data_IF_730874722734
#
_entry.id   IF_730874722734
#
_cell.length_a   1.000
_cell.length_b   1.000
_cell.length_c   1.000
_cell.angle_alpha   90.00
_cell.angle_beta   90.00
_cell.angle_gamma   90.00
#
_symmetry.space_group_name_H-M   'P 1'
#
loop_
_entity.id
_entity.type
_entity.pdbx_description
1 polymer ?
#
# COMPACT_ATOMS: atom_id res chain seq x y z
N UNK A 1 6.93 24.06 -1.55
CA UNK A 1 5.35 23.68 -1.36
C UNK A 1 5.63 22.57 -1.77
N UNK A 2 4.98 21.36 -1.06
CA UNK A 2 4.66 20.18 -1.79
C UNK A 2 3.88 20.06 -2.65
N UNK A 3 4.16 19.51 -3.97
CA UNK A 3 3.16 19.42 -4.90
C UNK A 3 1.79 18.34 -4.58
N UNK A 4 1.61 17.87 -3.04
CA UNK A 4 0.77 16.34 -2.80
C UNK A 4 -0.27 17.76 -2.03
N UNK A 5 0.30 18.89 -1.30
CA UNK A 5 -0.33 19.65 -0.81
C UNK A 5 -1.40 20.42 -1.69
N UNK A 6 -0.31 20.77 -2.63
CA UNK A 6 -1.61 21.88 -3.34
C UNK A 6 -2.34 21.25 -4.21
N UNK A 7 -2.29 19.95 -4.25
CA UNK A 7 -3.20 18.97 -5.49
C UNK A 7 -4.31 18.70 -4.04
N UNK A 8 -3.88 18.51 -3.18
CA UNK A 8 -5.30 17.84 -2.21
C UNK A 8 -6.42 19.45 -1.47
N UNK A 9 -5.67 20.09 -1.46
CA UNK A 9 -6.27 22.00 -1.90
C UNK A 9 -6.91 22.12 -2.99
N UNK A 10 -6.66 21.79 -4.22
CA UNK A 10 -7.49 22.25 -4.71
C UNK A 10 -9.07 20.80 -5.31
N UNK A 11 -8.54 19.71 -4.86
CA UNK A 11 -9.46 18.76 -4.74
C UNK A 11 -10.80 19.05 -3.93
N UNK A 12 -10.03 19.32 -2.29
CA UNK A 12 -11.04 20.15 -1.71
C UNK A 12 -11.76 21.30 -2.18
N UNK A 13 -10.81 22.32 -2.95
CA UNK A 13 -11.86 23.63 -3.53
C UNK A 13 -12.73 22.98 -4.61
N UNK A 14 -12.25 22.21 -5.59
CA UNK A 14 -13.38 21.73 -6.84
C UNK A 14 -14.14 21.26 -6.00
N UNK A 15 -14.04 20.34 -5.19
CA UNK A 15 -15.43 19.15 -4.45
C UNK A 15 -16.58 20.66 -4.10
N UNK A 16 -15.89 21.19 -2.70
CA UNK A 16 -16.53 22.23 -2.04
C UNK A 16 -17.18 23.68 -3.03
N UNK A 17 -16.98 23.87 -4.46
CA UNK A 17 -17.46 24.48 -5.58
C UNK A 17 -18.30 24.04 -5.62
N UNK A 18 -17.97 22.97 -6.64
CA UNK A 18 -19.64 21.59 -6.85
C UNK A 18 -20.66 22.12 -5.85
N UNK A 19 -20.14 21.14 -4.60
CA UNK A 19 -21.06 20.67 -3.80
C UNK A 19 -21.80 22.67 -3.40
N UNK A 20 -21.38 23.23 -3.47
CA UNK A 20 -22.27 24.81 -3.03
C UNK A 20 -22.93 25.15 -4.70
N UNK A 21 -22.49 25.08 -5.99
CA UNK A 21 -23.39 25.07 -6.73
C UNK A 21 -23.96 24.66 -6.82
N UNK A 22 -24.40 22.92 -6.82
CA UNK A 22 -25.26 22.02 -6.71
C UNK A 22 -26.18 22.39 -5.25
N UNK A 23 -25.65 22.84 -4.30
CA UNK A 23 -26.56 23.55 -3.26
C UNK A 23 -27.42 24.60 -3.42
N UNK A 24 -27.01 25.53 -4.22
CA UNK A 24 -27.77 26.61 -4.36
C UNK A 24 -28.65 26.44 -5.70
N UNK A 25 -28.33 25.13 -6.46
CA UNK A 25 -29.37 25.29 -8.05
C UNK A 25 -30.20 24.20 -7.28
N UNK A 26 -30.51 23.72 -6.08
CA UNK A 26 -31.48 22.63 -5.94
C UNK A 26 -32.15 23.03 -4.34
N UNK A 27 -32.88 23.91 -4.47
CA UNK A 27 -33.96 24.18 -3.65
C UNK A 27 -34.24 23.45 -2.65
N UNK A 28 -34.05 22.28 -2.87
CA UNK A 28 -34.49 21.12 -2.06
C UNK A 28 -33.65 20.47 -0.95
N UNK A 29 -32.54 21.12 -1.39
CA UNK A 29 -30.82 21.44 -0.08
C UNK A 29 -31.10 22.48 1.19
N UNK A 30 -32.14 22.36 1.76
CA UNK A 30 -32.48 23.08 2.57
C UNK A 30 -31.50 23.91 3.88
N UNK A 31 -30.49 23.01 3.64
CA UNK A 31 -29.65 23.41 4.66
C UNK A 31 -28.07 23.05 3.82
N UNK A 32 -27.54 23.65 2.85
CA UNK A 32 -26.30 23.99 1.92
C UNK A 32 -24.92 23.71 2.99
N UNK A 33 -25.03 24.06 3.92
CA UNK A 33 -23.91 23.55 5.04
C UNK A 33 -23.62 21.86 5.04
N UNK A 34 -24.55 21.39 5.14
CA UNK A 34 -24.53 19.62 5.57
C UNK A 34 -23.87 19.37 4.57
N UNK A 35 -23.90 19.44 3.15
CA UNK A 35 -23.15 18.43 1.94
C UNK A 35 -21.77 19.51 1.67
N UNK A 36 -21.51 20.33 1.71
CA UNK A 36 -20.12 21.19 2.32
C UNK A 36 -19.89 19.95 3.67
N UNK A 37 -19.90 20.08 4.54
CA UNK A 37 -19.45 19.70 5.97
C UNK A 37 -19.27 17.85 5.16
N UNK A 38 -19.71 17.30 4.87
CA UNK A 38 -19.74 15.99 4.50
C UNK A 38 -18.62 16.23 3.38
N UNK A 39 -18.44 17.09 2.60
CA UNK A 39 -16.98 17.16 1.30
C UNK A 39 -15.76 17.26 2.20
N UNK A 40 -15.88 18.27 2.97
CA UNK A 40 -14.70 18.67 3.73
C UNK A 40 -14.10 17.60 4.99
N UNK A 41 -15.14 16.81 5.49
CA UNK A 41 -14.55 15.19 6.09
C UNK A 41 -14.46 14.48 5.76
N UNK A 42 -15.26 13.89 3.69
CA UNK A 42 -14.56 13.60 3.50
C UNK A 42 -13.55 13.47 2.18
N UNK A 43 -13.05 14.04 1.96
CA UNK A 43 -12.05 14.51 1.07
C UNK A 43 -10.76 14.33 1.40
N UNK A 44 -10.43 13.10 1.48
CA UNK A 44 -8.47 12.42 2.10
C UNK A 44 -7.83 12.97 0.66
N UNK A 45 -6.09 12.51 1.47
CA UNK A 45 -5.21 12.58 0.59
C UNK A 45 -5.50 11.42 -0.68
N UNK A 46 -6.11 9.83 -0.06
CA UNK A 46 -5.73 8.70 -0.16
C UNK A 46 -7.85 8.50 -0.82
N UNK A 47 -7.74 8.49 -1.89
CA UNK A 47 -9.09 8.09 -2.78
C UNK A 47 -9.47 6.68 -1.56
N UNK A 48 -8.89 5.55 -1.10
CA UNK A 48 -9.66 4.33 -0.71
C UNK A 48 -9.79 5.00 0.47
N UNK A 49 -8.96 6.03 1.49
CA UNK A 49 -9.68 6.56 2.65
C UNK A 49 -10.93 7.13 2.61
N UNK A 50 -11.19 8.10 1.10
CA UNK A 50 -12.21 8.82 0.80
C UNK A 50 -13.37 8.04 0.68
N UNK A 51 -13.51 6.56 -0.19
CA UNK A 51 -14.11 6.07 -0.38
C UNK A 51 -14.86 5.16 1.38
N UNK A 52 -14.01 5.03 2.21
CA UNK A 52 -14.27 4.52 3.36
C UNK A 52 -14.81 5.61 4.67
N UNK A 53 -14.44 6.51 4.23
CA UNK A 53 -14.80 7.53 5.06
C UNK A 53 -16.14 8.41 4.33
N UNK A 54 -16.62 8.28 3.07
CA UNK A 54 -18.09 8.53 2.53
C UNK A 54 -19.25 7.28 2.95
N UNK A 55 -18.60 6.16 2.69
CA UNK A 55 -19.70 5.24 3.13
C UNK A 55 -19.89 4.94 4.71
N UNK A 56 -18.91 5.42 5.26
CA UNK A 56 -19.27 5.32 6.93
C UNK A 56 -19.76 6.98 7.23
N UNK A 57 -19.97 8.00 6.38
CA UNK A 57 -20.46 9.19 6.72
C UNK A 57 -21.90 9.24 6.27
N UNK A 58 -22.20 8.07 5.15
CA UNK A 58 -23.79 8.18 4.96
C UNK A 58 -23.97 6.74 5.56
N UNK A 59 -23.79 6.17 6.13
CA UNK A 59 -23.99 4.87 6.65
C UNK A 59 -24.60 5.24 8.38
N UNK A 60 -23.59 6.05 8.97
CA UNK A 60 -23.76 6.69 10.06
C UNK A 60 -25.24 7.43 10.01
N UNK A 61 -24.72 8.27 8.92
CA UNK A 61 -25.73 9.52 8.81
C UNK A 61 -27.38 8.54 8.81
N UNK A 62 -27.37 7.73 7.83
CA UNK A 62 -28.61 6.98 8.40
C UNK A 62 -28.98 6.42 9.18
N UNK A 63 -28.48 5.85 9.74
CA UNK A 63 -28.59 5.13 11.13
C UNK A 63 -28.66 6.03 12.21
N UNK A 64 -27.57 6.81 12.07
CA UNK A 64 -28.08 7.89 13.21
C UNK A 64 -29.41 8.67 13.11
N UNK A 65 -29.55 9.08 12.00
CA UNK A 65 -31.07 9.67 11.97
C UNK A 65 -32.02 8.67 12.27
N UNK A 66 -32.04 7.17 11.99
CA UNK A 66 -32.74 6.66 12.41
C UNK A 66 -33.29 6.20 13.45
N UNK A 67 -32.19 5.85 14.64
CA UNK A 67 -32.36 5.11 15.79
C UNK A 67 -32.35 6.74 16.63
N UNK A 68 -32.10 8.14 16.68
CA UNK A 68 -32.18 9.02 16.86
C UNK A 68 -33.72 9.08 16.65
N UNK A 69 -34.40 9.54 15.78
CA UNK A 69 -36.01 9.61 15.25
C UNK A 69 -36.36 8.36 16.18
N UNK A 70 -36.20 6.97 16.23
CA UNK A 70 -37.08 6.40 17.17
C UNK A 70 -36.78 6.04 18.25
N UNK A 71 -35.55 6.41 18.85
CA UNK A 71 -35.86 7.19 20.43
C UNK A 71 -36.46 8.56 20.73
N UNK A 72 -36.47 9.63 19.93
CA UNK A 72 -37.14 10.90 20.44
C UNK A 72 -38.50 10.46 20.32
N UNK A 73 -39.18 9.71 20.03
CA UNK A 73 -40.48 8.78 20.30
C UNK A 73 -41.10 8.97 21.10
N UNK A 74 -39.96 8.24 21.74
CA UNK A 74 -40.15 7.76 23.18
C UNK A 74 -39.62 8.94 24.52
N UNK A 75 -38.05 9.17 24.29
CA UNK A 75 -37.69 9.97 25.14
C UNK A 75 -37.34 11.20 24.37
N UNK A 76 -37.66 12.58 25.13
CA UNK A 76 -36.91 13.47 24.55
C UNK A 76 -35.80 14.39 25.22
N UNK A 77 -35.30 15.25 24.68
CA UNK A 77 -34.18 15.60 25.39
C UNK A 77 -32.57 15.38 25.90
N UNK A 78 -32.21 15.58 26.37
CA UNK A 78 -31.17 14.88 26.83
C UNK A 78 -31.00 13.31 27.18
N UNK A 79 -31.93 12.86 27.94
CA UNK A 79 -31.84 11.82 28.38
C UNK A 79 -31.97 10.34 26.93
N UNK A 80 -32.54 11.40 26.13
CA UNK A 80 -32.76 10.84 24.73
C UNK A 80 -31.20 10.48 23.76
N UNK A 81 -30.59 11.73 23.88
CA UNK A 81 -29.50 11.70 23.65
C UNK A 81 -28.60 10.92 24.04
N UNK A 82 -28.49 10.67 25.44
CA UNK A 82 -28.13 9.32 26.29
C UNK A 82 -28.09 7.58 25.75
N UNK A 83 -29.69 7.68 25.51
CA UNK A 83 -30.29 6.16 25.24
C UNK A 83 -29.95 5.94 23.78
N UNK A 84 -29.63 7.47 22.46
CA UNK A 84 -29.36 7.17 21.16
C UNK A 84 -28.13 6.86 21.12
N UNK A 85 -26.90 7.33 21.75
CA UNK A 85 -25.55 6.74 22.22
C UNK A 85 -25.66 5.26 22.51
N UNK A 86 -26.13 5.09 23.55
CA UNK A 86 -25.66 3.95 24.40
C UNK A 86 -26.35 2.76 23.37
N UNK A 87 -27.43 2.91 22.65
CA UNK A 87 -27.72 1.44 21.73
C UNK A 87 -26.84 1.85 20.59
N UNK A 88 -26.39 2.95 19.63
CA UNK A 88 -25.50 3.02 18.77
C UNK A 88 -24.35 2.31 18.54
N UNK A 89 -23.78 2.56 20.02
CA UNK A 89 -22.56 1.94 19.63
C UNK A 89 -22.39 0.74 19.36
N UNK A 90 -23.41 -0.12 20.35
CA UNK A 90 -23.95 -1.91 20.20
C UNK A 90 -23.88 -2.26 18.89
N UNK A 91 -24.81 -1.53 18.27
CA UNK A 91 -25.55 -1.62 16.94
C UNK A 91 -24.71 -1.17 15.31
N UNK A 92 -23.90 -0.23 15.92
CA UNK A 92 -22.47 -0.32 14.96
C UNK A 92 -21.54 -0.95 14.71
N UNK A 93 -20.91 -1.67 16.18
CA UNK A 93 -20.25 -2.82 16.50
C UNK A 93 -20.84 -4.43 16.01
N UNK A 94 -21.90 -4.29 16.43
CA UNK A 94 -22.40 -5.95 15.42
C UNK A 94 -22.47 -5.74 13.89
N UNK A 95 -23.00 -4.53 13.33
CA UNK A 95 -22.67 -4.33 11.59
C UNK A 95 -21.31 -4.40 11.47
N UNK A 96 -20.55 -3.97 12.18
CA UNK A 96 -19.12 -4.18 11.64
C UNK A 96 -18.95 -2.91 10.99
N UNK A 97 -19.40 -1.60 11.75
CA UNK A 97 -19.37 0.07 10.95
C UNK A 97 -18.52 0.47 11.89
N UNK A 98 -17.38 0.06 12.04
CA UNK A 98 -16.78 0.93 13.51
C UNK A 98 -16.56 2.72 12.80
N UNK A 99 -15.96 2.84 11.34
CA UNK A 99 -15.76 4.05 11.09
C UNK A 99 -16.83 5.06 10.63
N UNK A 100 -18.12 4.25 10.96
CA UNK A 100 -19.31 5.47 10.92
C UNK A 100 -20.20 5.85 12.33
N UNK A 101 -18.94 5.60 13.30
CA UNK A 101 -19.97 5.64 14.88
C UNK A 101 -19.26 7.62 15.10
N UNK A 102 -18.18 7.89 14.36
CA UNK A 102 -18.12 9.09 14.88
C UNK A 102 -19.41 9.97 14.41
N UNK A 103 -19.63 9.67 12.99
CA UNK A 103 -20.82 10.28 12.23
C UNK A 103 -22.17 10.32 13.17
N UNK A 104 -22.43 8.69 13.43
CA UNK A 104 -23.83 8.54 13.77
C UNK A 104 -24.18 9.39 15.13
N UNK A 105 -22.85 9.32 16.11
CA UNK A 105 -23.05 9.83 17.29
C UNK A 105 -23.20 11.12 17.53
N UNK A 106 -22.75 12.23 16.34
CA UNK A 106 -22.90 13.49 16.14
C UNK A 106 -24.36 13.80 16.34
N UNK A 107 -25.08 13.07 15.48
CA UNK A 107 -26.74 12.93 14.71
C UNK A 107 -27.50 13.46 15.95
N UNK A 108 -27.90 12.51 17.07
CA UNK A 108 -29.09 12.49 18.57
C UNK A 108 -28.24 13.98 18.89
N UNK A 109 -27.16 14.52 19.18
CA UNK A 109 -26.26 15.68 19.72
C UNK A 109 -27.09 17.05 18.36
N UNK A 110 -27.04 16.63 17.61
CA UNK A 110 -27.55 17.85 16.71
C UNK A 110 -29.19 18.18 16.83
N UNK A 111 -30.11 16.87 16.38
CA UNK A 111 -31.38 16.93 16.14
C UNK A 111 -32.01 17.56 17.76
N UNK A 112 -31.27 16.83 19.05
CA UNK A 112 -31.69 16.72 20.12
C UNK A 112 -31.67 17.92 20.95
N UNK A 113 -30.61 18.69 20.79
CA UNK A 113 -29.97 19.76 21.99
C UNK A 113 -29.77 20.91 21.25
N UNK A 114 -30.19 21.01 19.55
CA UNK A 114 -30.08 22.50 19.11
C UNK A 114 -31.52 22.62 19.50
N UNK A 115 -31.78 24.06 19.99
CA UNK A 115 -33.37 24.84 19.97
C UNK A 115 -33.91 24.84 18.49
N UNK A 116 -32.92 25.55 17.50
CA UNK A 116 -33.76 26.04 16.50
C UNK A 116 -34.24 24.51 15.18
N UNK A 117 -34.34 23.40 15.68
CA UNK A 117 -34.55 22.44 14.49
C UNK A 117 -35.86 22.15 14.46
N UNK A 118 -37.14 22.62 15.26
CA UNK A 118 -38.04 22.49 15.37
C UNK A 118 -38.60 21.18 15.95
N UNK A 119 -39.91 20.31 15.27
CA UNK A 119 -40.02 19.01 15.97
C UNK A 119 -39.63 17.90 15.07
N UNK A 120 -39.03 17.15 15.63
CA UNK A 120 -38.51 16.14 14.58
C UNK A 120 -38.73 15.71 13.62
N UNK A 121 -38.96 15.99 12.63
CA UNK A 121 -39.78 15.32 11.41
C UNK A 121 -39.35 14.14 10.68
N UNK A 122 -40.14 13.29 9.93
CA UNK A 122 -39.10 12.01 9.28
C UNK A 122 -38.47 13.19 7.52
N UNK A 123 -39.11 13.86 7.41
CA UNK A 123 -38.70 14.80 6.55
C UNK A 123 -37.54 15.33 6.96
N UNK A 124 -36.77 15.68 7.95
CA UNK A 124 -36.00 15.72 8.25
C UNK A 124 -34.35 15.07 8.46
N UNK A 125 -35.50 13.56 8.87
CA UNK A 125 -34.68 12.67 8.85
C UNK A 125 -33.94 12.21 7.70
N UNK A 126 -34.94 12.44 6.35
CA UNK A 126 -34.74 12.25 5.15
C UNK A 126 -33.77 13.16 4.34
N UNK A 127 -34.13 13.98 4.94
CA UNK A 127 -32.84 15.29 3.63
C UNK A 127 -31.31 15.00 4.34
N UNK A 128 -31.56 15.16 5.47
CA UNK A 128 -30.40 14.87 6.28
C UNK A 128 -29.66 13.74 5.44
N UNK A 129 -29.96 12.37 5.43
CA UNK A 129 -29.29 11.78 4.75
C UNK A 129 -28.87 12.19 3.08
N UNK A 130 -29.81 12.91 2.42
CA UNK A 130 -29.72 12.81 1.47
C UNK A 130 -28.86 14.28 1.08
N UNK A 131 -28.70 14.95 1.76
CA UNK A 131 -27.63 16.28 2.24
C UNK A 131 -26.07 15.37 2.11
N UNK A 132 -26.17 14.62 3.07
CA UNK A 132 -24.92 13.94 3.57
C UNK A 132 -24.41 13.04 2.45
N UNK A 133 -25.66 12.35 1.53
CA UNK A 133 -25.18 11.52 0.57
C UNK A 133 -24.28 12.30 -0.94
N UNK A 134 -25.65 13.53 -0.73
CA UNK A 134 -25.00 13.99 -2.05
C UNK A 134 -23.77 14.71 -2.31
N UNK A 135 -23.54 15.21 -0.84
CA UNK A 135 -22.22 15.81 -0.58
C UNK A 135 -20.92 14.83 -0.63
N UNK A 136 -21.04 13.87 -0.25
CA UNK A 136 -20.35 12.21 -0.05
C UNK A 136 -19.99 12.18 -1.96
N UNK A 137 -21.04 11.77 -2.79
CA UNK A 137 -21.12 11.54 -3.48
C UNK A 137 -20.23 12.45 -4.72
N UNK A 138 -20.26 13.57 -4.27
CA UNK A 138 -19.21 14.38 -4.97
C UNK A 138 -18.29 14.76 -4.58
N UNK A 139 -17.49 14.20 -3.18
CA UNK A 139 -16.54 13.97 -2.92
C UNK A 139 -15.66 12.83 -3.14
N UNK A 140 -16.66 12.11 -3.41
CA UNK A 140 -15.92 10.28 -3.93
C UNK A 140 -15.92 11.05 -6.05
N UNK A 141 -16.69 11.56 -6.51
CA UNK A 141 -16.87 11.84 -7.80
C UNK A 141 -15.37 12.79 -8.43
N UNK A 142 -15.33 13.65 -7.42
CA UNK A 142 -13.96 14.29 -7.71
C UNK A 142 -12.69 13.51 -7.21
N UNK A 143 -12.83 12.94 -6.41
CA UNK A 143 -11.62 12.10 -5.93
C UNK A 143 -11.37 10.81 -7.30
N UNK A 144 -12.23 10.12 -8.25
CA UNK A 144 -12.12 9.40 -8.73
C UNK A 144 -11.52 10.25 -10.34
N UNK A 145 -12.70 11.14 -10.67
CA UNK A 145 -12.27 11.86 -12.08
C UNK A 145 -11.03 12.70 -11.98
N UNK A 146 -10.97 13.57 -10.70
CA UNK A 146 -9.58 14.66 -11.19
C UNK A 146 -8.21 14.37 -10.36
N UNK A 147 -8.29 13.22 -9.89
CA UNK A 147 -7.00 12.06 -9.36
C UNK A 147 -6.91 11.01 -9.22
N UNK A 148 -7.06 10.18 -9.61
CA UNK A 148 -6.88 8.91 -9.36
C UNK A 148 -5.16 8.73 -8.86
N UNK A 149 -5.06 8.02 -7.58
CA UNK A 149 -3.47 7.93 -7.47
C UNK A 149 -3.81 6.41 -7.71
N UNK A 150 -2.84 6.26 -8.58
CA UNK A 150 -2.35 5.16 -8.64
C UNK A 150 -1.48 4.59 -7.67
N UNK A 151 -1.83 3.64 -6.68
CA UNK A 151 -1.15 3.37 -5.94
C UNK A 151 -0.27 2.38 -6.22
N UNK A 152 -0.13 1.43 -7.62
CA UNK A 152 0.45 0.72 -8.05
C UNK A 152 1.68 1.46 -9.10
N UNK A 153 1.48 2.52 -9.03
CA UNK A 153 2.78 3.97 -9.43
C UNK A 153 3.70 3.72 -8.21
N UNK A 154 3.26 4.02 -6.64
CA UNK A 154 4.15 3.83 -5.53
C UNK A 154 4.67 2.39 -5.41
N UNK A 155 3.90 1.22 -5.69
CA UNK A 155 4.61 0.14 -6.08
C UNK A 155 5.81 -0.63 -6.66
N UNK A 156 5.86 0.44 -7.42
CA UNK A 156 6.28 0.30 -9.11
C UNK A 156 7.63 1.05 -8.89
N UNK A 157 7.71 2.46 -8.09
CA UNK A 157 8.67 3.57 -7.72
C UNK A 157 9.33 2.52 -6.56
N UNK A 158 8.65 2.10 -5.12
CA UNK A 158 9.52 1.03 -4.20
C UNK A 158 10.30 -0.49 -4.84
N UNK A 159 9.36 -1.07 -5.59
CA UNK A 159 9.79 -1.90 -6.36
C UNK A 159 11.61 -1.40 -7.33
N UNK A 160 11.58 -0.61 -8.44
CA UNK A 160 12.43 0.21 -8.83
C UNK A 160 14.04 0.84 -8.26
N UNK A 161 13.32 1.30 -6.95
CA UNK A 161 14.29 1.43 -5.65
C UNK A 161 14.95 0.71 -5.39
N UNK A 162 14.18 -0.61 -4.87
CA UNK A 162 14.98 -2.18 -4.47
C UNK A 162 15.62 -2.84 -5.76
N UNK A 163 15.02 -2.32 -6.78
CA UNK A 163 16.23 -3.01 -7.95
C UNK A 163 17.71 -2.09 -8.19
N UNK A 164 17.30 -0.79 -7.89
CA UNK A 164 18.43 -0.02 -7.87
C UNK A 164 19.45 -0.39 -7.06
N UNK A 165 18.72 -0.49 -5.62
CA UNK A 165 19.57 -0.79 -4.94
C UNK A 165 20.72 -2.03 -4.26
N UNK A 166 19.91 -3.00 -5.33
CA UNK A 166 20.78 -4.18 -5.45
C UNK A 166 21.39 -4.75 -6.69
N UNK A 167 21.17 -3.79 -8.11
CA UNK A 167 22.02 -3.65 -8.99
C UNK A 167 23.50 -2.89 -8.59
N UNK A 168 23.35 -2.05 -7.62
CA UNK A 168 24.72 -1.11 -7.18
C UNK A 168 25.13 -1.90 -6.46
N UNK A 169 24.80 -2.45 -5.33
CA UNK A 169 25.57 -3.11 -5.08
C UNK A 169 26.07 -4.80 -5.61
N UNK A 170 25.52 -5.32 -6.77
CA UNK A 170 26.07 -6.26 -7.58
C UNK A 170 27.42 -5.85 -8.05
N UNK A 171 26.99 -4.74 -8.61
CA UNK A 171 28.29 -3.79 -9.47
C UNK A 171 29.20 -3.64 -8.33
N UNK A 172 29.36 -3.40 -7.51
CA UNK A 172 30.42 -3.46 -6.19
C UNK A 172 30.71 -4.77 -6.29
N UNK A 173 29.66 -5.90 -5.90
CA UNK A 173 30.51 -7.14 -5.80
C UNK A 173 31.07 -7.73 -7.02
N UNK A 174 30.80 -7.37 -8.50
CA UNK A 174 31.59 -7.82 -9.65
C UNK A 174 33.17 -7.17 -9.76
N UNK A 175 33.12 -5.36 -9.39
CA UNK A 175 34.40 -4.97 -9.30
C UNK A 175 35.44 -6.09 -8.06
N UNK A 176 34.89 -6.39 -7.13
CA UNK A 176 35.87 -7.00 -5.77
C UNK A 176 35.93 -8.39 -6.09
N UNK A 177 35.27 -8.92 -6.74
CA UNK A 177 35.48 -10.26 -7.44
C UNK A 177 36.52 -10.61 -8.51
N UNK A 178 36.74 -9.44 -9.28
CA UNK A 178 37.36 -8.81 -9.84
C UNK A 178 39.17 -8.64 -10.16
N UNK A 179 39.01 -8.39 -8.26
CA UNK A 179 40.21 -7.58 -7.46
C UNK A 179 40.63 -6.30 -8.32
N UNK A 180 39.23 -5.65 -8.89
CA UNK A 180 39.64 -3.83 -8.73
C UNK A 180 39.78 -2.84 -7.67
N UNK A 181 38.33 -3.27 -7.07
CA UNK A 181 37.75 -2.40 -5.93
C UNK A 181 38.49 -3.79 -4.39
N UNK A 182 38.18 -2.99 -3.17
CA UNK A 182 38.28 -3.21 -1.90
C UNK A 182 36.49 -3.83 -1.88
N UNK A 183 36.57 -4.69 -0.48
CA UNK A 183 35.30 -5.27 -0.31
C UNK A 183 34.01 -4.35 -0.35
N UNK A 184 32.87 -4.64 -0.55
CA UNK A 184 31.85 -3.63 0.01
C UNK A 184 31.11 -3.83 0.98
N UNK A 185 30.70 -2.92 1.34
CA UNK A 185 29.88 -3.08 2.52
C UNK A 185 28.93 -4.03 2.59
N UNK A 186 28.46 -4.80 2.96
CA UNK A 186 26.63 -5.69 3.24
C UNK A 186 25.63 -4.58 2.97
N UNK A 187 24.69 -5.22 2.60
CA UNK A 187 23.50 -4.00 2.73
C UNK A 187 23.08 -4.31 4.23
N UNK A 188 22.16 -3.15 4.71
CA UNK A 188 21.60 -3.31 5.99
C UNK A 188 20.60 -4.00 5.19
N UNK A 189 20.35 -5.06 6.12
CA UNK A 189 19.11 -6.29 6.30
C UNK A 189 17.69 -4.71 6.30
N UNK A 190 18.12 -4.22 7.19
CA UNK A 190 16.63 -3.41 7.80
C UNK A 190 16.35 -2.72 6.25
N UNK A 191 17.27 -2.21 5.67
CA UNK A 191 16.76 -1.22 4.17
C UNK A 191 16.27 -2.26 3.53
N UNK A 192 16.38 -3.78 3.24
CA UNK A 192 15.86 -4.29 2.78
C UNK A 192 14.23 -5.17 3.16
N UNK A 193 14.43 -5.01 4.35
CA UNK A 193 13.16 -5.14 5.17
C UNK A 193 11.76 -4.20 5.18
N UNK A 194 13.02 -3.19 5.24
CA UNK A 194 11.97 -1.91 5.34
C UNK A 194 11.27 -1.74 4.03
N UNK A 195 11.80 -1.56 2.61
CA UNK A 195 11.31 -1.87 1.23
C UNK A 195 10.21 -2.60 0.93
N UNK A 196 10.39 -3.76 1.24
CA UNK A 196 9.53 -5.35 1.09
C UNK A 196 8.18 -4.68 1.97
N UNK A 197 8.48 -4.32 3.71
CA UNK A 197 7.59 -3.75 4.09
C UNK A 197 6.27 -3.21 4.16
N UNK A 198 7.13 -1.56 2.97
CA UNK A 198 6.43 -0.71 2.28
C UNK A 198 5.42 -1.82 1.32
N UNK A 199 6.37 -1.87 0.60
CA UNK A 199 5.32 -3.00 -0.41
C UNK A 199 4.38 -3.52 0.37
N UNK A 200 3.75 -4.03 1.14
CA UNK A 200 3.24 -5.11 1.47
C UNK A 200 2.08 -4.06 2.27
N UNK A 201 2.30 -2.68 2.76
CA UNK A 201 1.74 -2.09 3.27
C UNK A 201 0.86 -1.11 1.89
N UNK A 202 1.31 -1.03 1.10
CA UNK A 202 0.93 -0.49 -0.50
C UNK A 202 0.07 -1.55 -0.54
N UNK A 203 0.47 -2.90 -1.03
CA UNK A 203 -0.82 -3.73 -1.50
C UNK A 203 -1.47 -4.04 -0.96
N UNK A 204 -1.37 -4.05 0.59
CA UNK A 204 -2.49 -4.45 1.29
C UNK A 204 -3.31 -2.81 1.15
N UNK A 205 -3.35 -2.25 0.63
CA UNK A 205 -4.16 -0.64 0.75
C UNK A 205 -4.79 -0.91 -0.66
N UNK A 206 -3.90 -1.04 -1.69
CA UNK A 206 -4.39 -1.23 -3.11
C UNK A 206 -5.71 -2.53 -2.88
N UNK A 207 -5.80 -3.59 -2.16
CA UNK A 207 -6.42 -4.74 -2.24
C UNK A 207 -7.97 -4.07 -0.93
N UNK A 208 -7.61 -3.41 -0.57
CA UNK A 208 -8.80 -3.23 0.12
C UNK A 208 -9.84 -2.07 -0.62
N UNK A 209 -9.66 -1.40 -1.69
CA UNK A 209 -9.92 -0.40 -2.83
C UNK A 209 -10.61 -1.70 -3.44
N UNK A 210 -11.85 -0.57 -4.49
CA UNK A 210 -12.89 -0.99 -5.07
C UNK A 210 -12.37 -2.37 -6.24
N UNK A 211 -13.25 -3.16 -5.99
CA UNK A 211 -13.07 -4.52 -6.70
C UNK A 211 -12.65 -4.91 -8.24
N UNK A 212 -12.99 -3.23 -8.82
CA UNK A 212 -12.59 -3.17 -10.34
C UNK A 212 -11.25 -3.22 -10.75
N UNK A 213 -10.07 -2.73 -9.60
CA UNK A 213 -8.74 -2.94 -9.38
C UNK A 213 -8.23 -4.07 -9.63
N UNK A 214 -8.86 -5.08 -9.10
CA UNK A 214 -8.37 -6.56 -8.64
C UNK A 214 -7.37 -7.38 -10.07
N UNK A 215 -7.83 -7.11 -10.99
CA UNK A 215 -6.75 -8.09 -11.88
C UNK A 215 -5.67 -7.76 -12.08
N UNK A 216 -5.39 -6.69 -11.70
CA UNK A 216 -3.72 -5.93 -11.66
C UNK A 216 -2.70 -6.32 -10.25
N UNK A 217 -3.81 -6.84 -9.43
CA UNK A 217 -3.31 -6.96 -7.87
C UNK A 217 -2.72 -8.46 -7.73
N UNK A 218 -2.97 -9.38 -8.58
CA UNK A 218 -2.82 -10.71 -8.54
C UNK A 218 -1.41 -10.96 -9.33
N UNK A 219 -0.14 -10.25 -10.03
CA UNK A 219 0.69 -10.41 -10.23
C UNK A 219 2.12 -9.46 -9.49
N UNK A 220 1.12 -8.75 -8.72
CA UNK A 220 1.91 -7.97 -7.29
C UNK A 220 1.90 -8.59 -6.19
N UNK A 221 0.95 -9.94 -6.03
CA UNK A 221 0.79 -10.55 -5.14
C UNK A 221 2.13 -11.97 -5.24
N UNK A 222 2.36 -12.19 -6.23
CA UNK A 222 3.26 -12.88 -6.69
C UNK A 222 4.72 -12.21 -6.80
N UNK A 223 4.74 -10.77 -7.19
CA UNK A 223 5.81 -10.46 -7.53
C UNK A 223 6.19 -9.74 -5.72
N UNK A 224 5.62 -9.72 -4.61
CA UNK A 224 5.88 -9.54 -3.48
C UNK A 224 6.42 -11.26 -2.77
N UNK A 225 5.94 -11.55 -3.28
CA UNK A 225 6.08 -13.23 -2.42
C UNK A 225 7.75 -13.02 -3.12
N UNK A 226 7.66 -12.89 -4.29
CA UNK A 226 9.49 -13.23 -4.96
C UNK A 226 9.72 -12.39 -4.11
N UNK A 227 10.01 -11.38 -4.15
CA UNK A 227 10.72 -10.12 -2.98
C UNK A 227 10.67 -10.59 -1.51
N UNK A 228 9.98 -11.26 -0.73
CA UNK A 228 10.12 -11.48 0.58
C UNK A 228 11.32 -12.79 0.23
N UNK A 229 11.32 -14.02 -1.29
CA UNK A 229 12.43 -14.94 -0.79
C UNK A 229 13.58 -14.16 -1.54
N UNK A 230 13.62 -13.04 -2.44
CA UNK A 230 14.47 -12.56 -2.42
C UNK A 230 15.57 -12.12 -1.21
N UNK A 231 14.91 -11.28 -0.18
CA UNK A 231 15.64 -10.80 0.88
C UNK A 231 15.89 -11.77 1.66
N UNK A 232 15.63 -12.66 2.00
CA UNK A 232 15.75 -13.50 3.11
C UNK A 232 16.92 -14.65 2.59
N UNK A 233 17.19 -14.64 1.22
CA UNK A 233 18.21 -15.47 0.62
C UNK A 233 19.55 -14.33 0.49
N UNK A 234 19.36 -13.44 -0.34
CA UNK A 234 20.78 -11.82 -0.05
C UNK A 234 21.18 -11.93 1.08
N UNK A 235 19.94 -11.98 2.41
CA UNK A 235 21.24 -11.98 3.61
C UNK A 235 22.14 -12.19 3.78
N UNK A 236 21.67 -13.81 3.54
CA UNK A 236 22.04 -15.23 3.66
C UNK A 236 23.64 -15.23 2.86
N UNK A 237 23.29 -15.07 1.62
CA UNK A 237 24.04 -14.93 0.53
C UNK A 237 25.67 -13.66 0.57
N UNK A 238 25.33 -12.94 1.03
CA UNK A 238 25.77 -11.46 1.67
C UNK A 238 26.23 -11.70 2.27
N UNK A 239 26.57 -12.58 3.50
CA UNK A 239 26.58 -12.68 4.91
C UNK A 239 27.69 -14.16 4.83
N UNK A 240 27.58 -14.82 3.84
CA UNK A 240 28.22 -16.15 3.22
C UNK A 240 29.38 -15.28 2.34
N UNK A 241 29.20 -14.58 1.76
CA UNK A 241 30.27 -13.89 0.54
C UNK A 241 31.00 -12.51 1.18
N UNK A 242 31.10 -12.42 2.50
CA UNK A 242 31.58 -11.36 3.38
C UNK A 242 32.57 -12.54 3.81
N UNK A 243 32.67 -13.45 4.39
CA UNK A 243 33.29 -14.59 5.43
C UNK A 243 34.26 -14.89 4.59
N UNK A 244 35.65 -13.97 4.20
CA UNK A 244 36.94 -14.13 3.88
C UNK A 244 37.24 -12.86 3.01
N UNK A 245 38.31 -13.44 2.15
CA UNK A 245 39.34 -13.14 1.16
C UNK A 245 37.90 -13.42 -0.47
N UNK A 246 38.03 -12.57 -1.74
CA UNK A 246 37.40 -12.33 -2.72
C UNK A 246 37.65 -14.15 -3.15
N UNK A 247 36.40 -15.39 -3.75
CA UNK A 247 36.60 -16.07 -3.98
C UNK A 247 37.88 -16.44 -5.61
N UNK A 248 38.99 -16.35 -5.12
CA UNK A 248 39.12 -16.20 -7.22
C UNK A 248 39.78 -17.57 -7.06
N UNK A 249 39.34 -18.13 -8.32
CA UNK A 249 39.76 -19.47 -8.83
C UNK A 249 41.23 -19.60 -9.60
N UNK A 250 41.89 -20.69 -9.69
CA UNK A 250 43.21 -20.58 -10.33
C UNK A 250 43.13 -20.09 -11.74
N UNK A 251 43.93 -19.77 -12.38
CA UNK A 251 44.06 -19.33 -13.72
C UNK A 251 43.49 -20.16 -14.37
N UNK A 252 42.83 -19.78 -15.47
CA UNK A 252 41.67 -19.73 -16.46
C UNK A 252 40.57 -21.18 -15.71
N UNK A 253 40.32 -21.03 -14.68
CA UNK A 253 39.09 -21.90 -13.91
C UNK A 253 37.73 -21.07 -13.92
N UNK A 254 36.94 -21.69 -14.17
CA UNK A 254 35.62 -20.55 -14.10
C UNK A 254 35.24 -20.49 -12.75
N UNK A 255 34.96 -19.26 -12.59
CA UNK A 255 34.45 -18.61 -11.67
C UNK A 255 32.80 -18.45 -10.84
N UNK A 256 32.25 -20.25 -10.30
CA UNK A 256 30.66 -20.13 -10.21
C UNK A 256 30.29 -18.62 -9.85
N UNK A 257 30.94 -17.89 -8.24
CA UNK A 257 30.20 -17.14 -7.69
C UNK A 257 29.89 -16.03 -9.04
N UNK A 258 31.26 -15.39 -9.09
CA UNK A 258 31.11 -14.39 -10.43
C UNK A 258 29.98 -14.66 -11.53
N UNK A 259 30.10 -15.83 -11.93
CA UNK A 259 29.20 -16.00 -12.79
C UNK A 259 27.94 -15.70 -12.13
N UNK A 260 27.03 -15.99 -10.99
CA UNK A 260 26.06 -16.19 -10.34
C UNK A 260 25.56 -14.82 -10.30
N UNK A 261 26.84 -14.04 -9.43
CA UNK A 261 26.93 -12.71 -9.42
C UNK A 261 26.54 -11.24 -10.90
N UNK A 262 27.25 -11.98 -11.84
CA UNK A 262 26.72 -11.47 -13.46
C UNK A 262 25.59 -11.75 -13.56
N UNK A 263 25.16 -13.04 -13.45
CA UNK A 263 23.14 -13.66 -13.91
C UNK A 263 22.04 -12.85 -13.00
N UNK A 264 22.52 -12.95 -12.00
CA UNK A 264 21.86 -11.74 -11.01
C UNK A 264 21.74 -10.20 -11.44
N UNK A 265 22.74 -9.70 -11.86
CA UNK A 265 22.61 -8.56 -12.21
C UNK A 265 21.87 -8.24 -13.92
N UNK A 266 22.25 -9.38 -14.74
CA UNK A 266 21.17 -9.28 -16.17
C UNK A 266 19.86 -9.55 -15.58
N UNK A 267 19.24 -10.59 -15.18
CA UNK A 267 18.37 -10.75 -14.34
C UNK A 267 17.49 -9.64 -13.62
N UNK A 268 17.83 -9.15 -12.64
CA UNK A 268 17.44 -8.10 -12.34
C UNK A 268 17.68 -6.55 -13.23
N UNK A 269 18.39 -5.99 -14.08
CA UNK A 269 18.33 -5.75 -14.84
C UNK A 269 16.86 -5.76 -16.15
N UNK A 270 16.35 -7.05 -16.50
CA UNK A 270 15.31 -7.77 -16.62
C UNK A 270 15.47 -8.32 -17.62
N UNK A 271 16.48 -9.29 -18.02
CA UNK A 271 17.01 -10.27 -18.58
C UNK A 271 16.70 -11.62 -18.34
N UNK A 272 15.24 -12.13 -18.41
CA UNK A 272 14.96 -13.46 -18.26
C UNK A 272 15.67 -14.52 -18.57
N UNK A 273 16.39 -14.36 -19.61
CA UNK A 273 17.13 -15.77 -20.48
C UNK A 273 18.14 -15.82 -20.05
N UNK A 274 19.14 -15.23 -19.25
CA UNK A 274 20.27 -15.36 -18.90
C UNK A 274 19.83 -16.27 -17.45
N UNK A 275 20.24 -17.74 -17.59
CA UNK A 275 20.47 -18.79 -16.53
C UNK A 275 21.67 -19.60 -16.51
N UNK A 276 22.55 -19.13 -15.95
CA UNK A 276 24.25 -19.86 -15.59
C UNK A 276 23.52 -21.16 -15.35
N UNK A 277 24.61 -22.08 -16.22
CA UNK A 277 24.40 -23.74 -16.31
C UNK A 277 25.03 -24.09 -14.52
N UNK A 278 24.11 -24.76 -14.05
CA UNK A 278 24.22 -25.09 -12.40
C UNK A 278 26.24 -25.53 -12.31
N UNK A 279 26.80 -24.77 -11.45
CA UNK A 279 27.76 -25.22 -11.54
C UNK A 279 28.18 -26.72 -10.59
N UNK A 280 28.96 -27.55 -11.29
CA UNK A 280 29.59 -28.89 -10.50
C UNK A 280 29.98 -28.75 -9.02
N UNK A 281 30.43 -29.97 -8.77
CA UNK A 281 30.66 -30.14 -7.38
C UNK A 281 32.30 -29.66 -7.60
N UNK A 282 32.79 -30.31 -8.88
CA UNK A 282 34.42 -29.96 -8.86
C UNK A 282 34.82 -28.73 -9.01
N UNK A 283 34.05 -27.79 -9.66
CA UNK A 283 34.20 -26.58 -10.14
C UNK A 283 33.82 -25.27 -8.80
N UNK A 284 33.48 -26.45 -7.98
CA UNK A 284 33.41 -25.53 -6.60
C UNK A 284 34.79 -26.03 -5.42
N UNK A 285 34.83 -27.28 -5.62
CA UNK A 285 36.59 -27.70 -5.35
C UNK A 285 37.30 -27.27 -5.57
N UNK A 286 37.29 -26.77 -6.76
CA UNK A 286 38.92 -26.32 -7.80
C UNK A 286 38.60 -24.97 -7.18
N UNK A 287 37.53 -23.78 -6.82
CA UNK A 287 37.36 -23.03 -6.33
C UNK A 287 37.49 -22.55 -4.85
N UNK A 288 37.36 -23.72 -3.87
CA UNK A 288 37.91 -24.11 -2.73
C UNK A 288 39.75 -24.17 -2.69
N UNK A 289 39.48 -25.23 -3.86
CA UNK A 289 41.08 -24.89 -3.64
C UNK A 289 42.29 -23.47 -4.10
N UNK A 290 41.78 -22.95 -5.18
CA UNK A 290 42.46 -22.30 -5.70
C UNK A 290 42.15 -20.45 -4.83
N UNK A 291 40.70 -20.69 -4.13
CA UNK A 291 40.73 -19.69 -2.94
C UNK A 291 40.85 -19.61 -1.25
N UNK A 292 41.55 -20.61 -1.14
CA UNK A 292 41.75 -21.32 0.47
C UNK A 292 40.62 -21.02 1.06
N UNK A 293 39.31 -21.31 0.26
CA UNK A 293 37.95 -20.87 1.10
C UNK A 293 37.60 -21.96 1.79
N UNK A 294 36.62 -22.55 2.97
CA UNK A 294 36.48 -23.92 2.76
C UNK A 294 35.39 -24.33 1.95
N UNK A 295 35.09 -25.63 1.48
CA UNK A 295 34.91 -26.04 0.88
C UNK A 295 32.68 -25.98 0.77
N UNK A 296 32.58 -25.97 2.28
CA UNK A 296 31.56 -25.99 3.00
C UNK A 296 31.05 -24.60 2.93
N UNK A 297 31.41 -23.77 3.05
CA UNK A 297 31.03 -22.05 2.79
C UNK A 297 30.68 -21.72 1.55
N UNK A 298 31.97 -22.54 0.39
CA UNK A 298 31.19 -22.15 -0.79
C UNK A 298 30.35 -22.95 -1.34
N UNK A 299 29.78 -24.14 -0.95
CA UNK A 299 28.46 -25.26 -0.92
C UNK A 299 27.44 -24.21 -0.35
N UNK A 300 27.79 -23.43 0.77
CA UNK A 300 26.52 -23.11 1.50
C UNK A 300 26.08 -21.93 0.65
N UNK A 301 27.36 -21.28 -0.09
CA UNK A 301 26.52 -19.93 -0.87
C UNK A 301 25.89 -20.50 -2.17
N UNK A 302 26.39 -21.26 -2.70
CA UNK A 302 25.90 -22.19 -3.39
C UNK A 302 24.61 -22.21 -3.68
N UNK A 303 24.04 -23.20 -2.45
CA UNK A 303 22.29 -23.03 -2.02
C UNK A 303 21.78 -21.98 -1.39
N UNK A 304 22.39 -20.88 -1.08
CA UNK A 304 21.64 -19.57 -1.43
C UNK A 304 21.87 -18.83 -2.42
N UNK A 305 22.07 -18.70 -3.30
CA UNK A 305 22.56 -18.26 -4.25
C UNK A 305 21.69 -19.15 -5.76
N UNK A 306 21.00 -20.54 -5.30
CA UNK A 306 20.35 -21.00 -6.37
C UNK A 306 18.74 -20.50 -6.47
N UNK A 307 18.39 -20.48 -4.84
CA UNK A 307 16.82 -19.36 -4.83
C UNK A 307 17.16 -17.79 -5.48
N UNK A 308 17.99 -17.09 -5.49
CA UNK A 308 18.46 -16.30 -5.54
C UNK A 308 17.71 -15.80 -6.78
N UNK A 309 19.02 -16.77 -8.20
CA UNK A 309 18.60 -16.81 -9.45
C UNK A 309 17.40 -17.38 -9.98
N UNK A 310 17.00 -18.25 -9.25
CA UNK A 310 15.07 -18.48 -9.33
C UNK A 310 14.58 -17.62 -9.11
N UNK A 311 14.22 -16.80 -8.26
CA UNK A 311 13.31 -16.06 -7.97
C UNK A 311 13.39 -14.59 -9.20
N UNK A 312 15.06 -14.31 -9.10
CA UNK A 312 14.79 -12.91 -9.86
C UNK A 312 14.85 -12.92 -11.34
N UNK A 313 14.89 -14.48 -11.61
CA UNK A 313 14.58 -14.90 -13.14
C UNK A 313 13.09 -14.49 -13.23
N UNK A 314 12.39 -15.22 -12.49
CA UNK A 314 10.99 -15.23 -11.94
C UNK A 314 10.49 -13.38 -12.36
N UNK A 315 10.91 -12.79 -11.53
CA UNK A 315 10.44 -11.56 -11.27
C UNK A 315 10.82 -10.84 -12.47
N UNK A 316 11.72 -11.46 -13.04
CA UNK A 316 12.09 -10.38 -14.60
C UNK A 316 10.87 -10.92 -15.63
N UNK A 317 10.56 -12.36 -15.60
CA UNK A 317 9.28 -12.66 -16.11
C UNK A 317 8.16 -12.23 -16.07
N UNK A 318 7.79 -11.83 -14.75
CA UNK A 318 6.51 -11.14 -14.22
C UNK A 318 6.58 -9.32 -14.61
N UNK A 319 7.56 -8.95 -14.31
CA UNK A 319 7.91 -7.73 -15.13
C UNK A 319 7.51 -7.22 -16.51
N UNK A 320 7.99 -8.41 -17.45
CA UNK A 320 7.80 -8.26 -18.42
C UNK A 320 6.08 -8.56 -19.40
N UNK A 321 5.71 -9.15 -17.96
CA UNK A 321 4.52 -9.91 -18.45
C UNK A 321 4.15 -10.94 -19.22
N UNK A 322 5.43 -11.75 -19.24
CA UNK A 322 5.52 -13.13 -20.11
C UNK A 322 4.86 -14.34 -18.96
N UNK A 323 4.67 -14.08 -17.09
CA UNK A 323 4.27 -15.33 -16.31
C UNK A 323 3.03 -15.41 -16.27
#
# INVERSE_FOLDING_TARGET
>A
MNADLSRNSLKLAVATLITAALATHFERLSFAWYPLLAVVIVVDDNDEHTFQAASGRILGTVLGCLLTFLVHSVVRGWPGVTLSLLLMVPLLRMLGWRSALGTAGLIPIVFLMLPDQGPLQWSAVFNRALDTSAGCAVALAVGLLFWPRDGLSRLRETEEGLLRLLRDQLAAYRHWLAGSNPRPDPLPPAALSAAVERMEALLAHELAGPRWRAPRSGDWRRRLALWRGLRLHWVRWERLLAMGDPPVPAPGRPNPVAAGVAALASQLEGDSTVNPPEPTLEAWTELAEGSGRPLLTLLALSQEQRPLLASSRQLALLRQGLA
#
